data_IF_770419513971
#
_entry.id   IF_770419513971
#
_cell.length_a   1.000
_cell.length_b   1.000
_cell.length_c   1.000
_cell.angle_alpha   90.00
_cell.angle_beta   90.00
_cell.angle_gamma   90.00
#
_symmetry.space_group_name_H-M   'P 1'
#
loop_
_entity.id
_entity.type
_entity.pdbx_description
1 polymer ?
#
# COMPACT_ATOMS: atom_id res chain seq x y z
N UNK A 1 9.01 -21.48 11.14
CA UNK A 1 9.01 -20.91 12.61
C UNK A 1 7.90 -19.87 12.07
N UNK A 2 6.84 -19.34 12.71
CA UNK A 2 5.45 -18.64 12.56
C UNK A 2 5.51 -17.89 13.67
N UNK A 3 6.93 -17.19 14.12
CA UNK A 3 6.72 -16.43 14.90
C UNK A 3 7.51 -15.09 14.58
N UNK A 4 7.90 -13.80 15.10
CA UNK A 4 8.32 -12.76 15.41
C UNK A 4 9.78 -13.18 15.19
N UNK A 5 10.47 -12.05 14.19
CA UNK A 5 11.66 -12.49 13.79
C UNK A 5 12.78 -12.67 15.47
N UNK A 6 12.69 -11.66 15.88
CA UNK A 6 13.73 -11.28 17.55
C UNK A 6 12.98 -12.68 18.01
N UNK A 7 11.91 -12.93 18.48
CA UNK A 7 11.43 -14.17 18.94
C UNK A 7 11.77 -15.99 18.27
N UNK A 8 12.26 -15.78 16.86
CA UNK A 8 12.66 -16.80 16.05
C UNK A 8 14.40 -16.42 17.00
N UNK A 9 14.97 -15.75 16.90
CA UNK A 9 16.56 -15.27 17.14
C UNK A 9 16.05 -16.32 18.68
N UNK A 10 15.79 -15.86 19.68
CA UNK A 10 15.63 -16.17 20.59
C UNK A 10 15.74 -17.56 21.10
N UNK A 11 14.84 -18.32 20.23
CA UNK A 11 14.15 -20.03 19.66
C UNK A 11 15.57 -20.53 19.17
N UNK A 12 16.26 -20.18 18.68
CA UNK A 12 17.76 -20.38 17.91
C UNK A 12 18.71 -20.64 18.77
N UNK A 13 18.91 -19.19 19.44
CA UNK A 13 19.95 -18.72 20.46
C UNK A 13 20.97 -18.92 19.71
N UNK A 14 22.46 -19.82 20.56
CA UNK A 14 24.05 -19.90 20.57
C UNK A 14 23.42 -20.31 19.21
N UNK A 15 22.45 -21.43 18.30
CA UNK A 15 22.84 -21.87 17.37
C UNK A 15 22.37 -21.00 16.18
N UNK A 16 22.25 -20.13 16.22
CA UNK A 16 21.63 -19.32 14.98
C UNK A 16 22.81 -18.90 13.93
N UNK A 17 22.63 -18.97 12.91
CA UNK A 17 24.11 -18.73 12.23
C UNK A 17 24.40 -17.29 11.69
N UNK A 18 25.25 -16.93 11.18
CA UNK A 18 25.79 -15.62 11.05
C UNK A 18 24.43 -14.97 10.27
N UNK A 19 24.31 -15.08 9.03
CA UNK A 19 23.32 -14.50 8.30
C UNK A 19 21.99 -14.74 8.96
N UNK A 20 21.56 -15.81 9.48
CA UNK A 20 20.48 -16.01 10.65
C UNK A 20 20.04 -14.66 11.00
N UNK A 21 21.18 -14.49 11.60
CA UNK A 21 21.32 -13.49 13.21
C UNK A 21 21.09 -12.34 12.58
N UNK A 22 21.76 -11.96 11.01
CA UNK A 22 22.03 -10.51 10.62
C UNK A 22 20.58 -10.20 9.90
N UNK A 23 19.63 -11.39 8.91
CA UNK A 23 18.32 -11.14 8.27
C UNK A 23 17.44 -11.11 9.54
N UNK A 24 17.34 -11.96 10.14
CA UNK A 24 16.53 -11.81 11.25
C UNK A 24 16.40 -10.59 12.33
N UNK A 25 17.15 -10.32 12.53
CA UNK A 25 18.08 -9.32 13.27
C UNK A 25 17.28 -7.84 12.70
N UNK A 26 17.76 -7.74 11.31
CA UNK A 26 17.25 -6.20 10.78
C UNK A 26 15.69 -6.15 11.19
N UNK A 27 14.45 -6.72 11.51
CA UNK A 27 13.31 -6.85 12.11
C UNK A 27 12.79 -6.56 12.72
N UNK A 28 12.83 -5.13 13.17
CA UNK A 28 12.37 -4.52 14.33
C UNK A 28 11.07 -4.64 14.27
N UNK A 29 10.36 -4.36 15.72
CA UNK A 29 9.43 -3.65 16.60
C UNK A 29 8.89 -3.04 17.33
N UNK A 30 7.86 -2.80 17.52
CA UNK A 30 7.39 -1.40 18.71
C UNK A 30 6.11 -2.43 19.21
N UNK A 31 5.70 -1.85 20.31
CA UNK A 31 4.97 -2.45 21.57
C UNK A 31 4.07 -1.68 21.43
N UNK A 32 2.68 -2.07 21.22
CA UNK A 32 1.05 -0.83 21.89
C UNK A 32 0.47 -1.81 22.37
N UNK A 33 0.28 -1.02 23.58
CA UNK A 33 -0.65 -1.50 24.67
C UNK A 33 -2.00 -1.24 24.28
N UNK A 34 -3.17 -2.46 23.82
CA UNK A 34 -4.51 -2.25 23.65
C UNK A 34 -5.61 -2.59 24.75
N UNK A 35 -6.38 -1.65 25.21
CA UNK A 35 -7.37 -1.67 26.33
C UNK A 35 -8.84 -2.20 25.73
N UNK A 36 -9.51 -2.88 25.74
CA UNK A 36 -11.02 -3.32 25.71
C UNK A 36 -11.83 -2.47 26.85
N UNK A 37 -12.40 -1.57 26.85
CA UNK A 37 -13.34 -1.51 27.91
C UNK A 37 -14.28 -0.41 27.34
N UNK A 38 -15.32 0.35 28.20
CA UNK A 38 -16.49 0.97 28.07
C UNK A 38 -16.64 2.42 28.50
N UNK A 39 -15.28 3.13 28.82
CA UNK A 39 -14.58 4.59 28.90
C UNK A 39 -14.94 5.19 27.84
N UNK A 40 -16.57 6.05 28.08
CA UNK A 40 -16.97 7.23 26.59
C UNK A 40 -15.78 8.01 26.67
N UNK A 41 -14.85 8.53 27.72
CA UNK A 41 -13.93 10.07 27.72
C UNK A 41 -12.99 9.75 26.59
N UNK A 42 -12.75 8.52 26.32
CA UNK A 42 -12.06 8.18 25.20
C UNK A 42 -12.51 8.33 23.32
N UNK A 43 -13.33 9.08 23.66
CA UNK A 43 -14.40 9.64 22.15
C UNK A 43 -14.24 10.78 22.05
N UNK A 44 -14.66 11.84 21.36
CA UNK A 44 -14.68 13.06 20.81
C UNK A 44 -15.28 13.27 21.75
N UNK A 45 -15.75 14.69 22.19
CA UNK A 45 -16.61 15.62 23.27
C UNK A 45 -18.01 15.35 22.80
N UNK A 46 -17.48 15.66 21.07
CA UNK A 46 -19.33 15.76 20.54
C UNK A 46 -19.78 14.14 19.91
N UNK A 47 -21.25 14.07 20.23
CA UNK A 47 -21.32 12.48 19.34
C UNK A 47 -21.67 12.53 18.35
N UNK A 48 -21.87 14.03 17.85
CA UNK A 48 -22.25 13.84 16.15
C UNK A 48 -20.66 13.49 15.64
N UNK A 49 -19.56 13.86 16.28
CA UNK A 49 -18.60 13.39 15.17
C UNK A 49 -17.80 11.93 16.04
N UNK A 50 -18.42 11.34 16.82
CA UNK A 50 -18.07 9.91 16.86
C UNK A 50 -17.91 9.23 15.56
N UNK A 51 -16.76 8.03 15.48
CA UNK A 51 -16.73 7.39 14.26
C UNK A 51 -16.37 5.60 14.45
N UNK A 52 -16.37 4.79 13.51
CA UNK A 52 -15.83 3.72 14.05
C UNK A 52 -14.34 4.01 14.64
N UNK A 53 -13.46 5.02 13.99
CA UNK A 53 -12.13 4.77 14.14
C UNK A 53 -11.78 6.18 14.78
N UNK A 54 -11.41 6.78 15.88
CA UNK A 54 -12.05 7.88 16.27
C UNK A 54 -9.87 8.06 16.87
N UNK A 55 -9.54 9.32 16.30
CA UNK A 55 -8.03 9.33 16.51
C UNK A 55 -7.73 10.75 17.48
N UNK A 56 -7.16 10.43 18.86
CA UNK A 56 -6.96 11.33 20.06
C UNK A 56 -5.87 12.07 19.79
N UNK A 57 -4.87 11.75 18.93
CA UNK A 57 -3.52 12.78 18.87
C UNK A 57 -2.48 11.49 19.09
N UNK A 58 -1.21 12.09 19.31
CA UNK A 58 0.25 11.67 19.46
C UNK A 58 0.73 11.55 20.92
N UNK A 59 0.82 10.78 22.00
CA UNK A 59 0.75 11.06 23.29
C UNK A 59 2.21 10.51 23.71
N UNK A 60 3.10 10.85 24.13
CA UNK A 60 4.29 10.60 24.02
C UNK A 60 5.16 9.45 23.33
N UNK A 61 5.00 9.88 21.69
CA UNK A 61 5.44 10.09 20.23
C UNK A 61 4.34 8.52 20.07
N UNK A 62 3.15 8.31 20.67
CA UNK A 62 2.81 7.18 20.18
C UNK A 62 1.48 7.78 19.60
N UNK A 63 0.98 7.08 18.57
CA UNK A 63 -1.00 7.52 18.21
C UNK A 63 -1.56 6.90 19.48
N UNK A 64 -2.82 7.57 19.42
CA UNK A 64 -3.54 7.15 20.57
C UNK A 64 -4.92 7.08 19.44
N UNK A 65 -5.55 5.94 19.95
CA UNK A 65 -6.81 5.92 18.96
C UNK A 65 -7.78 4.55 19.37
N UNK A 66 -9.19 5.12 19.23
CA UNK A 66 -10.31 4.35 19.72
C UNK A 66 -11.46 4.26 19.02
N UNK A 67 -11.01 2.62 19.04
CA UNK A 67 -12.51 1.87 18.23
C UNK A 67 -13.39 1.79 18.72
N UNK A 68 -14.36 2.10 18.09
CA UNK A 68 -15.81 1.71 18.79
C UNK A 68 -16.44 0.46 18.02
N UNK A 69 -16.25 -1.06 19.04
CA UNK A 69 -16.36 -1.83 18.50
C UNK A 69 -17.41 -2.19 18.19
N UNK A 70 -18.67 -1.75 18.89
CA UNK A 70 -20.38 -1.47 18.46
C UNK A 70 -20.72 -1.41 16.72
N UNK A 71 -20.21 -0.46 16.22
CA UNK A 71 -20.02 -0.20 14.84
C UNK A 71 -19.23 -1.89 13.95
N UNK A 72 -17.99 -1.46 14.64
CA UNK A 72 -16.89 -2.59 13.59
C UNK A 72 -17.49 -3.74 13.70
N UNK A 73 -17.94 -4.22 14.74
CA UNK A 73 -18.53 -5.94 14.67
C UNK A 73 -20.11 -6.17 14.42
N UNK A 74 -20.74 -4.82 13.87
CA UNK A 74 -22.40 -4.78 14.39
C UNK A 74 -23.27 -5.29 15.16
N UNK A 75 -22.75 -4.67 16.65
CA UNK A 75 -23.24 -5.55 17.59
C UNK A 75 -24.40 -4.67 18.00
N UNK A 76 -25.16 -4.34 17.30
CA UNK A 76 -26.75 -3.49 17.13
C UNK A 76 -26.60 -2.18 18.11
N UNK A 77 -27.70 -1.96 18.53
CA UNK A 77 -28.23 -0.92 19.28
C UNK A 77 -27.98 -1.60 20.70
N UNK A 78 -27.01 -1.93 21.21
CA UNK A 78 -27.03 -2.22 22.98
C UNK A 78 -26.61 -0.65 23.81
N UNK A 79 -27.05 -0.22 24.64
CA UNK A 79 -26.98 0.70 25.55
C UNK A 79 -25.39 0.51 26.20
N UNK A 80 -24.93 -0.11 25.64
CA UNK A 80 -23.46 -0.39 26.32
C UNK A 80 -21.90 -0.56 25.06
N UNK A 81 -21.77 0.58 25.03
CA UNK A 81 -20.63 0.86 24.63
C UNK A 81 -19.77 -0.34 24.71
N UNK A 82 -18.99 -0.51 23.46
CA UNK A 82 -17.23 -1.88 23.70
C UNK A 82 -16.56 -1.02 22.78
N UNK A 83 -15.64 -0.54 23.72
CA UNK A 83 -14.45 0.66 22.88
C UNK A 83 -12.95 -0.10 22.73
N UNK A 84 -11.96 -0.13 21.78
CA UNK A 84 -10.85 -0.59 22.13
C UNK A 84 -10.09 0.63 22.03
N UNK A 85 -9.16 0.85 22.98
CA UNK A 85 -8.03 1.95 22.70
C UNK A 85 -6.91 1.70 22.62
N UNK A 86 -6.18 2.48 21.38
CA UNK A 86 -4.54 1.80 21.41
C UNK A 86 -4.00 3.00 22.20
N UNK A 87 -2.41 2.27 23.04
CA UNK A 87 -1.77 3.44 23.41
C UNK A 87 -2.41 5.05 24.73
N UNK A 88 -3.49 4.40 25.35
CA UNK A 88 -4.33 5.20 26.08
C UNK A 88 -3.41 6.62 27.20
N UNK A 89 -3.02 7.57 27.22
CA UNK A 89 -2.09 8.45 28.36
C UNK A 89 -2.93 8.06 29.53
N UNK A 90 -3.66 7.12 30.14
CA UNK A 90 -4.09 6.68 31.49
C UNK A 90 -4.85 5.50 30.83
N UNK A 91 -4.86 4.46 31.99
CA UNK A 91 -5.99 3.45 32.17
C UNK A 91 -7.43 3.50 32.10
N UNK A 92 -8.12 3.35 31.00
CA UNK A 92 -9.65 3.36 30.64
C UNK A 92 -10.62 2.98 32.05
N UNK A 93 -11.72 3.73 32.05
CA UNK A 93 -12.05 3.22 33.44
C UNK A 93 -13.35 1.85 32.58
N UNK A 94 -13.77 1.22 33.78
CA UNK A 94 -14.22 -0.28 32.85
C UNK A 94 -13.57 -0.30 32.27
N UNK A 95 -12.43 -0.79 32.09
CA UNK A 95 -11.67 -2.06 31.12
C UNK A 95 -12.01 -3.61 31.76
N UNK A 96 -12.04 -4.25 30.59
CA UNK A 96 -12.63 -5.47 30.47
C UNK A 96 -11.32 -6.37 30.31
N UNK A 97 -11.00 -5.92 29.40
CA UNK A 97 -9.13 -6.70 28.74
C UNK A 97 -8.09 -5.53 28.55
N UNK A 98 -6.35 -6.18 29.34
CA UNK A 98 -5.73 -5.17 28.62
C UNK A 98 -4.59 -6.26 27.91
N UNK A 99 -3.94 -6.26 26.82
CA UNK A 99 -3.26 -7.29 26.22
C UNK A 99 -2.28 -6.43 25.40
N UNK A 100 -0.54 -6.37 25.33
CA UNK A 100 0.47 -6.00 24.64
C UNK A 100 0.37 -6.42 23.23
N UNK A 101 0.47 -5.71 22.64
CA UNK A 101 0.35 -6.27 20.85
C UNK A 101 1.95 -5.50 20.42
N UNK A 102 2.54 -6.42 19.42
CA UNK A 102 4.06 -6.03 18.53
C UNK A 102 3.93 -6.17 17.22
N UNK A 103 3.91 -4.86 16.84
CA UNK A 103 3.75 -4.66 15.14
C UNK A 103 5.35 -3.85 14.61
N UNK A 104 5.60 -4.90 13.62
CA UNK A 104 6.66 -4.79 12.71
C UNK A 104 7.27 -3.24 12.25
N UNK A 105 7.70 -2.65 12.15
CA UNK A 105 8.74 -1.17 11.86
C UNK A 105 9.44 -1.15 10.80
N UNK A 106 8.90 -0.46 9.67
CA UNK A 106 9.44 -0.73 8.44
C UNK A 106 10.53 0.50 8.45
N UNK A 107 11.78 -0.27 8.10
CA UNK A 107 13.06 0.25 7.60
C UNK A 107 13.64 -0.05 6.78
N UNK A 108 14.52 0.51 6.38
CA UNK A 108 15.40 0.37 5.32
C UNK A 108 16.20 -1.52 5.17
N UNK A 109 16.78 -0.76 6.83
CA UNK A 109 17.38 -2.61 6.89
C UNK A 109 16.22 -4.26 6.65
N UNK A 110 15.22 -3.53 7.64
CA UNK A 110 14.16 -4.90 6.81
C UNK A 110 13.62 -4.95 5.62
N UNK A 111 13.53 -3.89 4.97
CA UNK A 111 13.35 -4.33 2.96
C UNK A 111 14.26 -5.03 2.99
N UNK A 112 15.87 -4.74 2.93
CA UNK A 112 16.74 -5.24 2.33
C UNK A 112 16.80 -6.89 3.09
N UNK A 113 16.88 -6.69 4.50
CA UNK A 113 16.68 -8.60 4.89
C UNK A 113 15.77 -9.13 4.05
N UNK A 114 14.28 -8.48 3.77
CA UNK A 114 13.33 -9.12 3.15
C UNK A 114 13.86 -10.01 1.74
N UNK A 115 14.53 -9.16 1.14
CA UNK A 115 15.50 -9.15 -0.18
C UNK A 115 15.96 -10.68 -0.38
N UNK A 116 17.26 -10.92 1.25
CA UNK A 116 17.89 -11.49 1.41
C UNK A 116 16.93 -12.69 1.93
N UNK A 117 16.08 -12.88 2.33
CA UNK A 117 15.39 -14.57 3.31
C UNK A 117 15.60 -15.62 2.22
N UNK A 118 15.61 -15.28 1.32
CA UNK A 118 15.95 -17.04 0.74
C UNK A 118 16.85 -17.10 0.50
N UNK A 119 17.91 -16.44 1.26
CA UNK A 119 19.67 -17.05 1.40
C UNK A 119 19.55 -18.16 2.53
N UNK A 120 18.49 -17.68 3.64
CA UNK A 120 18.21 -18.72 4.89
C UNK A 120 17.07 -19.74 4.62
N UNK A 121 15.70 -19.49 3.60
CA UNK A 121 14.96 -20.79 3.63
C UNK A 121 15.38 -21.76 3.50
N UNK A 122 14.71 -22.95 3.85
CA UNK A 122 15.46 -24.31 3.77
C UNK A 122 16.72 -24.85 4.55
N UNK A 123 17.90 -23.93 4.99
CA UNK A 123 19.00 -24.20 5.10
C UNK A 123 18.77 -24.82 6.24
N UNK A 124 18.95 -25.98 7.02
CA UNK A 124 18.98 -26.88 8.01
C UNK A 124 17.63 -27.21 8.42
N UNK A 125 16.71 -27.53 7.58
CA UNK A 125 15.47 -27.88 7.61
C UNK A 125 14.81 -26.85 8.14
N UNK A 126 15.01 -25.53 8.36
CA UNK A 126 14.52 -24.85 8.77
C UNK A 126 13.61 -23.31 7.76
N UNK A 127 12.14 -23.49 7.98
CA UNK A 127 12.01 -22.05 7.17
C UNK A 127 11.28 -20.99 8.34
N UNK A 128 11.26 -19.96 7.90
CA UNK A 128 11.06 -18.70 8.67
C UNK A 128 9.99 -18.13 7.52
N UNK A 129 9.02 -17.72 8.63
CA UNK A 129 7.79 -16.93 7.84
C UNK A 129 6.63 -16.10 8.73
N UNK A 130 6.55 -14.90 8.38
CA UNK A 130 5.62 -14.57 8.99
C UNK A 130 5.22 -12.96 8.16
N UNK A 131 4.78 -11.98 9.07
CA UNK A 131 3.82 -10.79 8.95
C UNK A 131 5.06 -9.68 8.55
N UNK A 132 6.58 -10.26 9.02
CA UNK A 132 7.25 -8.79 9.04
C UNK A 132 7.98 -8.93 7.91
N UNK A 133 8.15 -10.40 6.75
CA UNK A 133 8.24 -10.29 5.03
C UNK A 133 7.31 -9.45 4.47
N UNK A 134 6.74 -8.83 4.37
CA UNK A 134 5.48 -7.52 3.62
C UNK A 134 5.92 -6.36 4.64
N UNK A 135 3.91 -5.98 4.46
CA UNK A 135 3.51 -4.57 5.37
C UNK A 135 3.26 -4.50 6.70
N UNK A 136 3.44 -5.89 7.08
CA UNK A 136 2.91 -5.91 8.46
C UNK A 136 1.60 -6.13 8.42
N UNK A 137 0.99 -6.47 7.87
CA UNK A 137 -0.61 -7.04 7.79
C UNK A 137 -0.97 -8.35 8.14
N UNK A 138 -2.06 -9.08 8.07
CA UNK A 138 -2.37 -10.26 8.28
C UNK A 138 -2.40 -10.99 7.28
N UNK A 139 -2.30 -10.47 5.96
CA UNK A 139 -1.58 -11.12 4.68
C UNK A 139 -1.02 -11.52 4.09
N UNK A 140 0.17 -10.59 4.75
CA UNK A 140 1.36 -11.11 4.61
C UNK A 140 1.68 -12.54 5.34
N UNK A 141 1.34 -12.77 6.49
CA UNK A 141 1.31 -14.05 7.31
C UNK A 141 1.20 -15.02 6.45
N UNK A 142 -0.24 -14.61 5.61
CA UNK A 142 -0.75 -16.11 5.26
C UNK A 142 0.11 -16.27 3.88
N UNK A 143 -0.02 -15.09 3.02
CA UNK A 143 1.02 -15.18 1.76
C UNK A 143 2.39 -15.50 1.66
N UNK A 144 2.65 -15.37 3.01
CA UNK A 144 4.40 -15.95 3.09
C UNK A 144 4.19 -17.53 3.79
N UNK A 145 2.95 -17.57 4.51
CA UNK A 145 2.81 -19.20 4.80
C UNK A 145 2.76 -19.97 3.80
N UNK A 146 1.69 -19.52 2.81
CA UNK A 146 1.60 -20.55 1.67
C UNK A 146 3.25 -20.77 1.09
N UNK A 147 3.82 -19.48 0.70
CA UNK A 147 5.03 -19.63 -0.49
C UNK A 147 5.53 -20.41 -0.11
N UNK A 148 5.94 -20.63 2.01
CA UNK A 148 7.22 -21.52 1.75
C UNK A 148 6.17 -22.81 2.15
N UNK A 149 4.93 -22.92 2.40
CA UNK A 149 4.27 -24.66 2.44
C UNK A 149 4.23 -25.17 0.70
N UNK A 150 4.03 -24.66 -0.24
CA UNK A 150 4.36 -24.44 -1.84
C UNK A 150 6.21 -24.91 -1.90
N UNK A 151 6.75 -23.97 -1.51
CA UNK A 151 8.46 -24.54 -1.61
C UNK A 151 8.84 -25.53 -0.72
N UNK A 152 8.19 -26.12 0.30
CA UNK A 152 8.24 -27.76 1.04
C UNK A 152 8.16 -28.88 0.50
N UNK A 153 6.86 -28.30 -0.65
CA UNK A 153 6.59 -29.54 -1.01
C UNK A 153 6.92 -29.70 -2.09
N UNK A 154 8.18 -28.89 -2.85
CA UNK A 154 8.41 -28.85 -4.12
C UNK A 154 7.36 -28.87 -5.67
N UNK A 155 5.91 -28.23 -4.94
CA UNK A 155 5.06 -27.90 -5.79
C UNK A 155 5.81 -26.24 -6.54
N UNK A 156 6.55 -26.52 -7.33
CA UNK A 156 6.91 -25.50 -7.64
C UNK A 156 5.68 -24.14 -8.44
N UNK A 157 5.11 -23.26 -7.63
CA UNK A 157 4.56 -22.48 -7.71
C UNK A 157 5.34 -21.22 -8.27
N UNK A 158 5.43 -21.21 -9.32
CA UNK A 158 6.10 -19.99 -9.96
C UNK A 158 5.09 -19.16 -9.94
N UNK A 159 5.32 -18.33 -9.37
CA UNK A 159 4.85 -16.80 -9.72
C UNK A 159 4.79 -16.62 -11.13
N UNK A 160 4.30 -16.90 -12.39
CA UNK A 160 4.22 -16.87 -13.60
C UNK A 160 4.72 -15.24 -13.49
N UNK A 161 5.97 -15.00 -14.03
CA UNK A 161 6.66 -13.81 -14.59
C UNK A 161 6.48 -14.03 -15.66
N UNK A 162 5.44 -13.95 -16.24
CA UNK A 162 5.21 -13.82 -18.26
C UNK A 162 6.46 -13.00 -18.61
N UNK A 163 7.34 -13.10 -18.93
CA UNK A 163 8.08 -12.25 -19.93
C UNK A 163 7.42 -11.25 -20.96
N UNK A 164 6.85 -9.94 -20.13
CA UNK A 164 5.88 -9.39 -20.86
C UNK A 164 6.88 -8.72 -22.40
N UNK A 165 6.39 -8.94 -22.80
CA UNK A 165 6.78 -8.69 -24.73
C UNK A 165 5.87 -7.65 -24.48
N UNK A 166 6.20 -6.28 -24.72
CA UNK A 166 5.25 -4.93 -24.84
C UNK A 166 4.64 -5.46 -26.65
N UNK A 167 3.08 -6.43 -26.45
CA UNK A 167 2.44 -5.99 -27.32
C UNK A 167 1.13 -5.54 -26.30
N UNK A 168 0.34 -4.61 -26.81
CA UNK A 168 -0.65 -4.15 -26.14
C UNK A 168 -1.92 -4.62 -26.92
N UNK A 169 -3.00 -5.02 -25.72
CA UNK A 169 -4.33 -5.73 -26.18
C UNK A 169 -4.97 -4.64 -27.29
N UNK A 170 -5.34 -4.69 -28.19
CA UNK A 170 -6.22 -3.31 -28.75
C UNK A 170 -7.02 -2.28 -27.36
N UNK A 171 -7.29 -2.65 -26.33
CA UNK A 171 -7.74 -1.37 -25.63
C UNK A 171 -6.80 -0.67 -24.53
N UNK A 172 -5.47 -1.72 -24.41
CA UNK A 172 -4.40 -1.37 -24.24
C UNK A 172 -4.03 -0.13 -24.81
N UNK A 173 -4.06 -0.27 -26.66
CA UNK A 173 -3.51 0.31 -27.86
C UNK A 173 -4.14 1.86 -28.04
N UNK A 174 -5.83 1.80 -27.52
CA UNK A 174 -6.47 2.67 -27.56
C UNK A 174 -6.40 3.53 -26.54
N UNK A 175 -5.80 2.96 -24.73
CA UNK A 175 -5.47 3.62 -23.35
C UNK A 175 -4.45 4.29 -24.45
N UNK A 176 -3.21 3.69 -24.52
CA UNK A 176 -1.91 4.20 -24.79
C UNK A 176 -2.17 5.51 -25.68
N UNK A 177 -2.50 5.36 -26.76
CA UNK A 177 -3.08 6.63 -27.66
C UNK A 177 -3.77 7.78 -26.59
N UNK A 178 -4.60 7.50 -25.77
CA UNK A 178 -5.69 8.40 -24.94
C UNK A 178 -4.48 9.26 -23.86
N UNK A 179 -3.87 8.64 -23.62
CA UNK A 179 -2.97 8.92 -22.07
C UNK A 179 -1.56 9.72 -22.95
N UNK A 180 -1.06 9.44 -24.07
CA UNK A 180 -0.09 10.03 -25.05
C UNK A 180 -0.53 11.36 -25.40
N UNK A 181 -1.83 11.24 -26.15
CA UNK A 181 -2.30 12.67 -26.45
C UNK A 181 -2.87 13.43 -25.70
N UNK A 182 -3.01 12.76 -23.81
CA UNK A 182 -3.15 13.79 -22.93
C UNK A 182 -1.84 14.59 -22.36
N UNK A 183 -1.00 13.71 -22.36
CA UNK A 183 0.65 14.58 -21.55
C UNK A 183 0.91 15.24 -23.01
N UNK A 184 1.04 15.04 -24.32
CA UNK A 184 1.28 16.44 -25.14
C UNK A 184 -0.01 17.31 -24.87
N UNK A 185 -0.76 17.35 -24.46
CA UNK A 185 -1.76 18.80 -24.20
C UNK A 185 -1.41 19.48 -23.08
N UNK A 186 -1.25 18.69 -22.31
CA UNK A 186 -1.16 19.11 -20.77
C UNK A 186 0.02 19.19 -19.95
N UNK A 187 1.36 18.73 -20.80
CA UNK A 187 2.79 19.53 -20.81
C UNK A 187 2.91 20.99 -21.63
N UNK A 188 2.48 21.88 -20.75
CA UNK A 188 3.27 22.95 -21.73
C UNK A 188 4.35 23.79 -21.04
N UNK A 189 4.89 22.75 -20.18
CA UNK A 189 6.21 23.43 -19.18
C UNK A 189 7.12 22.01 -18.96
N UNK A 190 8.26 22.37 -18.23
CA UNK A 190 9.00 20.97 -18.49
C UNK A 190 9.21 19.35 -18.99
N UNK A 191 9.40 18.78 -18.96
CA UNK A 191 9.38 17.39 -19.63
C UNK A 191 9.56 15.88 -19.15
N UNK A 192 8.68 15.51 -19.62
CA UNK A 192 8.52 14.23 -19.11
C UNK A 192 8.62 12.88 -20.80
N UNK A 193 9.61 12.06 -20.20
CA UNK A 193 10.45 10.70 -21.36
C UNK A 193 9.30 9.65 -20.70
N UNK A 194 8.48 9.02 -21.13
CA UNK A 194 8.57 7.17 -21.35
C UNK A 194 8.95 6.51 -21.89
N UNK A 195 9.76 5.42 -20.99
CA UNK A 195 10.84 4.70 -22.17
C UNK A 195 9.68 3.33 -22.05
N UNK A 196 9.60 2.97 -22.79
CA UNK A 196 8.28 1.46 -23.56
C UNK A 196 9.76 0.14 -22.81
N UNK A 197 9.48 -0.95 -22.19
CA UNK A 197 10.17 -1.58 -22.71
C UNK A 197 10.96 -2.23 -24.22
N UNK A 198 9.62 -2.42 -25.18
CA UNK A 198 9.46 -2.18 -26.18
C UNK A 198 10.66 -1.78 -27.19
N UNK A 199 11.23 -0.59 -26.66
CA UNK A 199 12.48 0.21 -27.01
C UNK A 199 11.65 1.63 -28.24
N UNK A 200 10.33 1.73 -27.44
CA UNK A 200 9.33 3.04 -28.12
C UNK A 200 9.45 4.17 -27.11
N UNK A 201 10.01 4.77 -27.39
CA UNK A 201 10.30 6.32 -26.73
C UNK A 201 9.41 7.55 -27.00
N UNK A 202 8.44 7.86 -25.96
CA UNK A 202 7.49 9.20 -26.06
C UNK A 202 8.07 10.77 -25.60
N UNK A 203 8.42 11.57 -25.80
CA UNK A 203 8.37 12.59 -25.08
C UNK A 203 7.87 14.17 -25.25
N UNK A 204 7.02 14.51 -24.26
CA UNK A 204 6.26 15.00 -24.69
C UNK A 204 7.16 16.54 -23.28
N UNK A 205 7.00 17.31 -24.08
CA UNK A 205 8.49 19.03 -23.61
C UNK A 205 7.73 19.43 -23.95
N UNK A 206 7.22 20.80 -23.05
CA UNK A 206 6.29 22.05 -23.13
C UNK A 206 7.42 22.96 -23.05
N UNK A 207 6.77 24.18 -24.02
CA UNK A 207 7.25 25.01 -24.86
C UNK A 207 7.42 26.40 -23.32
N UNK A 208 7.18 26.47 -22.39
CA UNK A 208 7.01 27.27 -21.28
C UNK A 208 8.08 27.25 -20.53
N UNK A 209 8.73 28.54 -20.19
CA UNK A 209 10.05 28.56 -19.34
C UNK A 209 9.87 28.64 -17.82
N UNK A 210 8.42 28.29 -17.69
CA UNK A 210 8.43 27.88 -15.63
C UNK A 210 8.98 26.93 -14.83
N UNK A 211 9.26 26.32 -15.72
CA UNK A 211 9.79 24.70 -15.40
C UNK A 211 10.82 24.17 -16.12
N UNK A 212 12.04 24.08 -15.65
CA UNK A 212 13.34 23.20 -16.67
C UNK A 212 13.26 21.91 -16.43
N UNK A 213 12.64 21.19 -15.23
CA UNK A 213 12.67 19.77 -14.59
C UNK A 213 12.67 18.89 -15.98
N UNK A 214 12.92 17.66 -15.81
CA UNK A 214 13.08 16.49 -16.67
C UNK A 214 12.90 15.38 -15.70
N UNK A 215 11.90 14.41 -16.38
CA UNK A 215 11.80 12.77 -15.94
C UNK A 215 11.77 12.23 -16.39
N UNK A 216 11.96 10.90 -16.84
CA UNK A 216 11.90 9.53 -17.46
C UNK A 216 11.76 8.46 -16.73
N UNK A 217 10.39 7.75 -17.14
CA UNK A 217 9.95 6.90 -16.67
C UNK A 217 10.20 4.83 -17.79
N UNK A 218 10.53 4.60 -16.77
CA UNK A 218 10.24 2.80 -17.88
C UNK A 218 9.07 2.42 -17.57
N UNK A 219 8.25 2.39 -18.73
CA UNK A 219 7.18 1.46 -18.49
C UNK A 219 7.24 0.34 -18.97
N UNK A 220 7.27 -0.69 -17.61
CA UNK A 220 7.47 -2.54 -17.75
C UNK A 220 6.16 -3.20 -18.43
N UNK A 221 4.80 -2.43 -18.06
CA UNK A 221 3.73 -3.00 -18.60
C UNK A 221 2.63 -2.03 -18.88
N UNK A 222 2.35 -2.57 -20.28
CA UNK A 222 1.00 -1.39 -20.76
C UNK A 222 -0.15 -1.42 -20.20
N UNK A 223 -0.35 -2.11 -19.27
CA UNK A 223 -1.44 -2.32 -18.08
C UNK A 223 -1.10 -0.60 -17.30
N UNK A 224 0.02 -0.12 -17.65
CA UNK A 224 0.11 1.19 -17.41
C UNK A 224 -1.35 2.41 -17.95
N UNK A 225 -1.05 2.53 -19.29
CA UNK A 225 -1.85 2.59 -19.95
C UNK A 225 -3.73 2.94 -19.44
N UNK A 226 -3.78 1.68 -19.51
CA UNK A 226 -5.11 1.15 -19.10
C UNK A 226 -5.30 1.69 -17.48
N UNK A 227 -4.63 1.61 -16.77
CA UNK A 227 -4.77 2.25 -15.32
C UNK A 227 -5.15 3.65 -15.53
N UNK A 228 -3.97 4.56 -15.91
CA UNK A 228 -3.88 5.80 -15.96
C UNK A 228 -5.14 6.80 -16.82
N UNK A 229 -5.63 5.65 -18.12
CA UNK A 229 -7.04 6.16 -19.00
C UNK A 229 -8.34 5.54 -18.16
N UNK A 230 -8.13 5.13 -17.17
CA UNK A 230 -9.62 4.71 -16.82
C UNK A 230 -9.72 4.98 -14.93
N UNK A 231 -8.66 5.24 -14.42
CA UNK A 231 -8.47 5.68 -12.90
C UNK A 231 -7.32 7.42 -12.69
N UNK A 232 -7.12 7.96 -13.92
CA UNK A 232 -6.26 9.18 -13.66
C UNK A 232 -5.12 8.56 -12.67
N UNK A 233 -5.43 9.81 -11.35
CA UNK A 233 -4.00 10.10 -10.54
C UNK A 233 -4.06 8.92 -9.67
N UNK A 234 -5.43 7.88 -9.45
CA UNK A 234 -4.93 7.10 -8.62
C UNK A 234 -4.47 6.05 -9.29
N UNK A 235 -4.91 5.66 -10.86
CA UNK A 235 -4.07 5.13 -12.08
C UNK A 235 -2.20 5.06 -11.75
N UNK A 236 -1.98 6.07 -12.12
CA UNK A 236 -0.51 6.30 -12.23
C UNK A 236 0.22 5.65 -10.41
N UNK A 237 -0.55 6.15 -9.49
CA UNK A 237 -0.01 5.70 -8.32
C UNK A 237 -0.46 4.14 -7.97
N UNK A 238 -1.48 3.30 -9.03
CA UNK A 238 -1.39 2.48 -8.73
C UNK A 238 -0.34 1.48 -9.84
N UNK A 239 -0.14 2.28 -10.65
CA UNK A 239 1.12 1.89 -11.67
C UNK A 239 2.42 1.49 -11.52
N UNK A 240 2.84 2.67 -10.58
CA UNK A 240 4.17 2.88 -9.84
C UNK A 240 4.14 1.88 -8.40
N UNK A 241 3.00 1.57 -7.44
CA UNK A 241 2.98 0.72 -6.69
C UNK A 241 2.96 -0.78 -7.09
N UNK A 242 2.23 -1.00 -8.38
CA UNK A 242 2.64 -2.23 -9.07
C UNK A 242 3.94 -2.54 -9.43
N UNK A 243 4.58 -1.62 -9.79
CA UNK A 243 5.84 -1.60 -10.60
C UNK A 243 5.73 -1.71 -12.31
N UNK A 244 4.64 -1.82 -12.70
CA UNK A 244 4.07 -1.35 -14.22
C UNK A 244 5.03 0.18 -14.77
N UNK A 245 5.35 0.60 -13.71
CA UNK A 245 6.66 2.02 -14.34
C UNK A 245 7.48 2.27 -13.16
N UNK A 246 8.85 2.21 -13.60
CA UNK A 246 9.70 3.10 -12.71
C UNK A 246 10.52 4.22 -12.94
N UNK A 247 11.19 4.38 -12.25
CA UNK A 247 11.70 6.11 -12.41
C UNK A 247 13.25 5.87 -12.95
N UNK A 248 13.72 6.03 -13.87
CA UNK A 248 15.10 6.33 -14.28
C UNK A 248 16.34 6.54 -13.32
N UNK A 249 15.78 7.69 -12.96
CA UNK A 249 16.54 8.81 -11.45
C UNK A 249 15.80 8.13 -10.48
N UNK A 250 15.84 7.14 -9.48
CA UNK A 250 15.62 6.54 -8.60
C UNK A 250 15.19 7.45 -7.29
N UNK A 251 16.11 8.77 -7.27
CA UNK A 251 15.97 9.37 -5.88
C UNK A 251 14.87 10.62 -6.31
N UNK A 252 14.94 10.89 -7.40
CA UNK A 252 14.20 12.48 -7.69
C UNK A 252 13.39 12.35 -9.01
N UNK A 253 13.11 11.30 -9.18
CA UNK A 253 12.32 11.05 -10.47
C UNK A 253 10.74 11.04 -10.22
N UNK A 254 10.30 10.41 -9.14
CA UNK A 254 8.85 10.72 -8.46
C UNK A 254 8.46 12.09 -8.02
N UNK A 255 9.55 12.84 -7.44
CA UNK A 255 9.32 14.11 -6.92
C UNK A 255 9.31 15.06 -8.20
N UNK A 256 10.43 15.20 -9.01
CA UNK A 256 10.54 15.51 -10.60
C UNK A 256 8.96 15.81 -11.13
N UNK A 257 8.13 13.96 -11.23
CA UNK A 257 6.98 14.07 -11.96
C UNK A 257 6.13 15.05 -11.58
N UNK A 258 6.03 15.19 -10.04
CA UNK A 258 4.85 15.61 -9.17
C UNK A 258 5.39 17.22 -9.30
N UNK A 259 6.91 17.71 -9.34
CA UNK A 259 6.78 19.06 -9.80
C UNK A 259 6.56 19.76 -10.82
N UNK A 260 6.72 18.65 -11.81
CA UNK A 260 6.60 19.09 -13.38
C UNK A 260 4.42 19.04 -13.54
N UNK A 261 4.60 18.45 -13.17
CA UNK A 261 2.85 18.21 -12.72
C UNK A 261 1.86 19.89 -12.13
N UNK A 262 2.68 19.90 -10.93
CA UNK A 262 2.16 21.13 -10.12
C UNK A 262 2.29 22.58 -11.24
N UNK A 263 3.52 22.62 -11.67
CA UNK A 263 4.00 23.74 -12.23
C UNK A 263 2.94 24.05 -13.70
N UNK A 264 2.50 22.50 -14.50
CA UNK A 264 1.67 22.53 -15.23
C UNK A 264 -0.06 22.69 -14.99
N UNK A 265 -0.32 22.66 -13.82
CA UNK A 265 -1.85 22.14 -13.12
C UNK A 265 -1.61 24.13 -13.50
N UNK A 266 -0.80 25.05 -12.32
CA UNK A 266 -1.07 26.11 -12.62
C UNK A 266 -1.17 27.30 -13.93
N UNK A 267 -1.18 26.40 -14.94
CA UNK A 267 -1.00 26.84 -15.81
C UNK A 267 -2.34 26.90 -16.50
N UNK A 268 -2.47 25.54 -16.25
CA UNK A 268 -3.69 25.38 -17.09
C UNK A 268 -5.27 25.67 -15.99
N UNK A 269 -5.86 26.42 -15.70
CA UNK A 269 -6.73 26.95 -14.89
C UNK A 269 -7.99 25.80 -15.11
N UNK A 270 -8.60 25.14 -15.64
CA UNK A 270 -9.10 24.23 -16.34
C UNK A 270 -8.94 22.84 -15.58
N UNK A 271 -7.67 22.84 -14.70
CA UNK A 271 -6.94 21.15 -14.34
C UNK A 271 -7.10 21.78 -12.82
N UNK A 272 -8.11 22.40 -12.20
CA UNK A 272 -8.29 22.07 -10.77
C UNK A 272 -9.11 21.14 -9.96
N UNK A 273 -9.77 20.30 -10.82
CA UNK A 273 -10.17 19.36 -9.96
C UNK A 273 -9.37 18.17 -9.59
N UNK A 274 -7.89 18.16 -10.10
CA UNK A 274 -7.52 17.11 -10.90
C UNK A 274 -6.71 16.77 -11.93
N UNK A 275 -5.88 16.78 -12.33
CA UNK A 275 -5.03 16.15 -13.57
C UNK A 275 -5.34 16.16 -14.79
N UNK A 276 -6.78 15.04 -14.97
CA UNK A 276 -7.54 14.27 -15.98
C UNK A 276 -8.94 13.99 -15.15
N UNK A 277 -9.88 14.61 -16.15
CA UNK A 277 -10.94 13.92 -16.05
C UNK A 277 -11.11 13.50 -17.30
N UNK A 278 -11.12 11.67 -17.72
CA UNK A 278 -11.66 11.28 -18.68
C UNK A 278 -12.78 11.48 -19.31
N UNK A 279 -13.29 11.71 -20.83
CA UNK A 279 -14.14 11.84 -21.66
C UNK A 279 -15.51 11.41 -21.24
N UNK A 280 -15.00 10.09 -20.38
CA UNK A 280 -16.32 9.26 -20.17
C UNK A 280 -16.47 9.69 -18.51
N UNK A 281 -16.87 10.89 -18.16
CA UNK A 281 -17.79 10.92 -17.08
C UNK A 281 -18.23 9.78 -16.46
N UNK A 282 -17.90 8.91 -15.98
CA UNK A 282 -18.56 7.91 -15.42
C UNK A 282 -17.93 7.65 -14.21
N UNK A 283 -16.47 8.50 -13.67
CA UNK A 283 -15.57 8.02 -12.58
C UNK A 283 -16.67 8.74 -11.57
N UNK A 284 -17.17 9.93 -11.38
CA UNK A 284 -17.96 10.72 -10.44
C UNK A 284 -19.48 9.70 -9.96
N UNK A 285 -20.15 9.44 -11.07
CA UNK A 285 -21.16 8.40 -11.08
C UNK A 285 -20.68 7.09 -10.37
N UNK A 286 -19.51 6.39 -11.17
CA UNK A 286 -19.41 4.87 -10.53
C UNK A 286 -18.86 5.17 -9.59
N UNK A 287 -17.81 6.59 -8.82
CA UNK A 287 -17.28 6.41 -7.42
C UNK A 287 -18.81 6.57 -6.27
N UNK A 288 -19.96 7.59 -6.39
CA UNK A 288 -20.73 7.33 -6.24
C UNK A 288 -21.92 5.94 -5.92
N UNK A 289 -22.17 5.89 -7.48
CA UNK A 289 -22.59 4.41 -7.35
C UNK A 289 -21.87 3.31 -6.73
N UNK A 290 -20.91 3.20 -6.92
CA UNK A 290 -20.03 2.46 -6.50
C UNK A 290 -20.00 2.52 -4.75
N UNK A 291 -19.76 3.68 -4.00
CA UNK A 291 -19.97 3.76 -2.62
C UNK A 291 -21.40 3.62 -1.88
N UNK A 292 -22.63 3.90 -2.86
CA UNK A 292 -23.62 3.76 -2.61
C UNK A 292 -24.19 1.92 -2.72
N UNK A 293 -23.30 1.22 -3.98
CA UNK A 293 -23.21 -0.15 -4.02
C UNK A 293 -22.90 -1.04 -3.43
N UNK A 294 -21.79 -0.22 -2.86
CA UNK A 294 -21.16 -0.91 -1.78
C UNK A 294 -21.23 -1.10 -0.41
N UNK A 295 -22.35 -1.39 -0.11
CA UNK A 295 -22.64 -2.02 1.16
C UNK A 295 -21.95 -3.25 1.25
N UNK A 296 -21.39 -3.11 2.82
CA UNK A 296 -20.32 -4.72 3.01
C UNK A 296 -20.66 -5.42 2.95
N UNK A 297 -21.32 -6.40 2.01
CA UNK A 297 -21.63 -7.51 1.92
C UNK A 297 -20.57 -8.46 1.79
N UNK A 298 -21.05 -9.88 2.39
CA UNK A 298 -19.78 -10.93 2.88
C UNK A 298 -18.69 -10.94 1.45
N UNK A 299 -19.40 -11.26 0.24
CA UNK A 299 -19.15 -11.64 -0.96
C UNK A 299 -18.56 -10.17 -0.91
N UNK A 300 -18.43 -9.01 -1.21
CA UNK A 300 -18.23 -7.62 -1.91
C UNK A 300 -16.54 -7.84 -0.65
N UNK A 301 -16.91 -7.97 0.60
CA UNK A 301 -15.28 -8.05 1.70
C UNK A 301 -14.75 -9.11 0.82
N UNK A 302 -14.89 -10.13 0.76
CA UNK A 302 -14.11 -10.85 0.28
C UNK A 302 -13.60 -11.24 -1.13
N UNK A 303 -14.00 -10.12 -1.79
CA UNK A 303 -13.38 -9.93 -3.14
C UNK A 303 -12.30 -8.68 -2.94
N UNK A 304 -12.64 -7.94 -1.76
CA UNK A 304 -12.13 -6.40 -1.62
C UNK A 304 -11.09 -7.34 -0.82
N UNK A 305 -10.36 -7.99 -0.02
CA UNK A 305 -9.87 -9.09 0.21
C UNK A 305 -8.68 -9.66 -0.41
N UNK A 306 -9.51 -10.34 -1.27
CA UNK A 306 -8.73 -11.17 -2.32
C UNK A 306 -7.61 -10.17 -3.17
N UNK A 307 -8.50 -9.11 -3.42
CA UNK A 307 -7.81 -7.72 -4.23
C UNK A 307 -7.07 -7.27 -3.15
N UNK A 308 -6.38 -7.11 -2.26
CA UNK A 308 -6.18 -6.59 -1.55
C UNK A 308 -4.68 -7.10 -1.21
N UNK A 309 -4.84 -8.16 -1.19
CA UNK A 309 -4.01 -9.65 -0.42
C UNK A 309 -3.42 -10.33 -1.48
N UNK A 310 -3.50 -10.56 -2.95
CA UNK A 310 -2.90 -11.22 -3.97
C UNK A 310 -2.98 -12.99 -3.62
N UNK A 311 -4.26 -13.21 -2.65
CA UNK A 311 -4.27 -14.28 -2.57
C UNK A 311 -4.77 -15.46 -3.93
#
# INVERSE_FOLDING_TARGET
MATHAPDTLDMLGKEATFDETRILGAFQYVHSDTFLHRDKTFLPRDPAAWSACNFLGTINNRGCATYWLNIIQNLGDSKISYLVTLDPPHTPEHTLLKWRTSHPVPSVAASKASCELHQIQGKRGLWFFGVYQGYGFHANGLKTGMVIADGMLRRSCSIRDNPKYMVPTWPETGARLIVTRFFKSFIQTGCIILLEDGGTIFTFQGTEKRCSLKVSLRVHNTQFYWKVATRADIGIADAFIHGDISFVNKNEGLLNLFMIYVANRDLNASAKRGWWTPLLDLSSAKYFIGHVSNRNTLTQARRNISRHYDL
#
